data_IF_789722544764
#
_entry.id   IF_789722544764
#
_cell.length_a   1.000
_cell.length_b   1.000
_cell.length_c   1.000
_cell.angle_alpha   90.00
_cell.angle_beta   90.00
_cell.angle_gamma   90.00
#
_symmetry.space_group_name_H-M   'P 1'
#
loop_
_entity.id
_entity.type
_entity.pdbx_description
1 polymer ?
#
# COMPACT_ATOMS: atom_id res chain seq x y z
N UNK A 1 20.09 -48.68 3.16
CA UNK A 1 19.90 -47.73 4.19
C UNK A 1 19.23 -47.00 3.45
N UNK A 2 18.19 -46.87 3.64
CA UNK A 2 17.25 -45.44 2.46
C UNK A 2 17.57 -44.42 2.85
N UNK A 3 18.57 -43.52 2.55
CA UNK A 3 18.95 -42.01 3.24
C UNK A 3 17.39 -41.25 3.92
N UNK A 4 17.52 -40.76 5.15
CA UNK A 4 16.03 -40.22 5.49
C UNK A 4 16.38 -38.72 4.65
N UNK A 5 15.39 -39.02 3.59
CA UNK A 5 15.30 -37.24 3.17
C UNK A 5 14.82 -36.50 3.95
N UNK A 6 15.86 -35.23 4.50
CA UNK A 6 15.54 -34.18 5.34
C UNK A 6 14.12 -33.54 5.17
N UNK A 7 13.31 -33.09 5.30
CA UNK A 7 12.04 -32.65 5.17
C UNK A 7 12.38 -31.56 4.89
N UNK A 8 12.32 -30.92 3.62
CA UNK A 8 12.50 -29.41 3.48
C UNK A 8 11.32 -28.73 3.99
N UNK A 9 11.81 -27.53 5.03
CA UNK A 9 10.43 -26.71 5.51
C UNK A 9 10.39 -26.09 4.93
N UNK A 10 9.16 -25.88 4.43
CA UNK A 10 7.92 -25.44 3.29
C UNK A 10 8.19 -24.00 3.58
N UNK A 11 8.33 -23.65 4.75
CA UNK A 11 7.66 -22.01 5.25
C UNK A 11 9.16 -21.79 6.29
N UNK A 12 9.91 -20.74 6.10
CA UNK A 12 10.45 -19.77 6.62
C UNK A 12 9.89 -19.11 8.07
N UNK A 13 10.42 -19.70 9.51
CA UNK A 13 9.83 -18.72 10.13
C UNK A 13 10.36 -17.94 10.82
N UNK A 14 9.58 -16.35 10.95
CA UNK A 14 9.83 -15.21 11.34
C UNK A 14 8.64 -14.43 12.49
N UNK A 15 10.15 -14.53 13.75
CA UNK A 15 9.84 -14.07 15.22
C UNK A 15 10.40 -13.20 15.46
N UNK A 16 11.07 -12.34 14.74
CA UNK A 16 11.36 -10.66 15.02
C UNK A 16 11.73 -9.87 13.76
N UNK A 17 12.08 -8.63 14.40
CA UNK A 17 11.80 -7.89 13.32
C UNK A 17 13.32 -8.27 12.47
N UNK A 18 14.60 -8.60 12.87
CA UNK A 18 15.50 -8.56 12.35
C UNK A 18 15.84 -10.11 10.80
N UNK A 19 14.54 -10.85 11.52
CA UNK A 19 14.36 -12.14 10.21
C UNK A 19 13.47 -11.67 9.20
N UNK A 20 12.41 -10.48 9.62
CA UNK A 20 11.40 -9.57 8.45
C UNK A 20 12.21 -9.06 7.88
N UNK A 21 13.43 -8.39 8.33
CA UNK A 21 14.07 -7.08 7.03
C UNK A 21 15.36 -8.45 6.44
N UNK A 22 15.70 -9.21 6.85
CA UNK A 22 15.74 -10.22 5.97
C UNK A 22 15.73 -11.15 5.47
N UNK A 23 14.26 -11.15 5.43
CA UNK A 23 12.95 -12.08 4.71
C UNK A 23 12.80 -11.23 4.07
N UNK A 24 12.93 -9.84 3.55
CA UNK A 24 12.16 -8.78 2.41
C UNK A 24 13.21 -8.48 1.30
N UNK A 25 14.38 -9.21 2.17
CA UNK A 25 15.58 -8.81 0.87
C UNK A 25 16.30 -10.47 -0.52
N UNK A 26 14.55 -11.12 0.21
CA UNK A 26 14.69 -12.58 -0.93
C UNK A 26 14.31 -11.97 -2.14
N UNK A 27 15.55 -12.51 -3.00
CA UNK A 27 14.71 -12.30 -4.68
C UNK A 27 14.01 -13.20 -4.78
N UNK A 28 12.57 -12.35 -5.78
CA UNK A 28 11.87 -13.20 -6.20
C UNK A 28 9.98 -13.37 -5.72
N UNK A 29 9.16 -13.94 -5.73
CA UNK A 29 7.77 -13.65 -4.70
C UNK A 29 7.87 -14.63 -3.64
N UNK A 30 7.87 -13.60 -2.59
CA UNK A 30 7.80 -14.14 -0.81
C UNK A 30 5.90 -14.36 -0.88
N UNK A 31 5.77 -15.51 -0.52
CA UNK A 31 3.99 -15.57 0.18
C UNK A 31 4.11 -15.18 1.58
N UNK A 32 3.82 -14.52 2.57
CA UNK A 32 4.30 -14.41 4.10
C UNK A 32 2.66 -14.70 4.81
N UNK A 33 2.57 -15.82 5.55
CA UNK A 33 1.15 -16.28 6.59
C UNK A 33 1.70 -15.24 7.53
N UNK A 34 0.67 -14.46 7.71
CA UNK A 34 0.88 -13.47 9.39
C UNK A 34 -0.21 -14.03 9.91
N UNK A 35 0.55 -14.56 11.33
CA UNK A 35 -0.08 -14.91 12.94
C UNK A 35 0.15 -14.50 13.70
N UNK A 36 -1.08 -14.80 14.65
CA UNK A 36 -1.04 -14.56 16.29
C UNK A 36 0.12 -15.63 16.97
N UNK A 37 0.67 -14.96 17.72
CA UNK A 37 1.85 -16.23 18.60
C UNK A 37 0.35 -17.55 19.41
N UNK A 38 -1.02 -16.86 19.96
CA UNK A 38 -1.52 -17.81 20.39
C UNK A 38 -2.62 -18.52 19.36
N UNK A 39 -2.80 -18.27 17.84
CA UNK A 39 -2.97 -19.14 17.01
C UNK A 39 -2.52 -20.13 16.13
N UNK A 40 -1.12 -19.55 15.99
CA UNK A 40 -0.17 -20.05 15.25
C UNK A 40 -0.92 -19.98 13.55
N UNK A 41 -0.16 -20.12 12.59
CA UNK A 41 0.04 -20.26 10.79
C UNK A 41 -0.88 -20.90 10.66
N UNK A 42 -1.48 -20.25 9.72
CA UNK A 42 -3.09 -21.26 8.59
C UNK A 42 -2.98 -22.48 7.78
N UNK A 43 -2.88 -23.31 8.73
CA UNK A 43 -2.90 -25.07 8.66
C UNK A 43 -3.66 -25.01 7.07
N UNK A 44 -4.21 -24.37 6.82
CA UNK A 44 -5.20 -24.77 6.10
C UNK A 44 -4.59 -24.59 4.29
N UNK A 45 -3.67 -23.37 3.99
CA UNK A 45 -2.81 -23.10 3.11
C UNK A 45 -1.73 -24.43 2.99
N UNK A 46 -1.41 -24.82 3.69
CA UNK A 46 0.07 -25.53 3.30
C UNK A 46 -0.19 -26.28 2.53
N UNK A 47 -0.91 -26.93 2.29
CA UNK A 47 -1.19 -28.26 1.09
C UNK A 47 -1.06 -27.85 -0.49
N UNK A 48 -1.88 -25.91 -0.31
CA UNK A 48 -1.60 -25.29 -1.42
C UNK A 48 -0.61 -24.93 -1.94
N UNK A 49 0.48 -24.32 -0.44
CA UNK A 49 1.63 -23.79 -1.12
C UNK A 49 2.75 -24.62 -1.26
N UNK A 50 2.57 -26.18 -0.61
CA UNK A 50 2.66 -27.26 -1.21
C UNK A 50 3.07 -28.00 -2.60
N UNK A 51 1.68 -27.71 -3.00
CA UNK A 51 1.30 -28.06 -4.65
C UNK A 51 2.08 -26.47 -5.49
N UNK A 52 1.39 -25.57 -4.95
CA UNK A 52 2.13 -24.01 -5.99
C UNK A 52 4.08 -24.55 -5.88
N UNK A 53 4.56 -24.58 -4.71
CA UNK A 53 6.07 -24.67 -4.72
C UNK A 53 6.47 -25.86 -5.92
N UNK A 54 5.54 -26.67 -5.63
CA UNK A 54 6.27 -27.93 -6.45
C UNK A 54 5.48 -27.55 -8.23
N UNK A 55 4.51 -26.92 -8.33
CA UNK A 55 4.31 -26.53 -9.75
C UNK A 55 5.07 -25.77 -10.38
N UNK A 56 5.41 -24.74 -9.37
CA UNK A 56 6.06 -23.07 -9.48
C UNK A 56 7.48 -23.13 -9.20
N UNK A 57 8.08 -23.26 -8.16
CA UNK A 57 8.87 -23.30 -7.82
C UNK A 57 10.28 -23.48 -8.22
N UNK A 58 10.54 -24.47 -9.72
CA UNK A 58 11.85 -24.91 -10.05
C UNK A 58 12.56 -24.33 -10.63
N UNK A 59 12.75 -22.60 -10.62
CA UNK A 59 13.17 -21.42 -10.88
C UNK A 59 13.98 -20.83 -9.21
N UNK A 60 13.17 -21.20 -8.46
CA UNK A 60 13.79 -20.83 -7.24
C UNK A 60 13.16 -18.99 -6.49
N UNK A 61 12.08 -18.88 -7.36
CA UNK A 61 12.03 -17.66 -7.16
C UNK A 61 10.73 -17.60 -5.97
N UNK A 62 9.78 -18.35 -6.41
CA UNK A 62 8.84 -18.61 -5.40
C UNK A 62 9.13 -19.14 -4.03
N UNK A 63 8.85 -17.95 -2.53
CA UNK A 63 9.18 -18.30 -1.65
C UNK A 63 8.11 -18.28 -0.27
N UNK A 64 8.06 -18.93 0.55
CA UNK A 64 6.92 -19.06 2.08
C UNK A 64 7.46 -18.84 2.94
N UNK A 65 6.57 -18.03 3.64
CA UNK A 65 6.95 -17.43 5.11
C UNK A 65 6.02 -17.81 6.04
N UNK A 66 6.40 -17.72 7.08
CA UNK A 66 5.01 -17.50 8.39
C UNK A 66 5.52 -15.95 9.37
N UNK A 67 4.60 -15.53 9.46
CA UNK A 67 5.40 -14.36 10.51
C UNK A 67 4.52 -14.15 12.07
N UNK A 68 5.29 -14.24 12.53
CA UNK A 68 4.31 -14.23 14.14
C UNK A 68 4.10 -12.27 14.36
N UNK A 69 3.00 -11.86 13.65
CA UNK A 69 2.67 -10.30 14.18
C UNK A 69 3.53 -9.77 15.60
N UNK A 70 2.89 -10.65 16.59
CA UNK A 70 3.13 -10.13 18.05
C UNK A 70 4.77 -9.61 18.43
N UNK A 71 5.66 -10.17 17.54
CA UNK A 71 7.02 -10.14 17.99
C UNK A 71 7.81 -9.35 16.48
N UNK A 72 7.07 -8.62 16.03
CA UNK A 72 7.20 -7.84 14.77
C UNK A 72 6.93 -6.75 14.64
N UNK A 73 7.95 -5.42 14.86
CA UNK A 73 6.69 -3.91 15.18
C UNK A 73 6.41 -3.64 13.84
N UNK A 74 7.17 -4.08 12.37
CA UNK A 74 5.95 -3.84 11.12
C UNK A 74 4.83 -4.29 11.26
N UNK A 75 4.64 -5.73 11.82
CA UNK A 75 3.59 -6.19 11.67
C UNK A 75 2.22 -5.90 12.42
N UNK A 76 2.24 -4.57 13.49
CA UNK A 76 1.71 -3.98 14.70
C UNK A 76 -0.24 -4.46 14.48
N UNK A 77 -0.09 -3.83 13.35
CA UNK A 77 -1.64 -3.88 12.25
C UNK A 77 -2.35 -4.90 12.46
N UNK A 78 -1.65 -6.06 12.72
CA UNK A 78 -2.63 -7.51 11.85
C UNK A 78 -2.56 -8.14 13.62
N UNK A 79 -1.82 -7.50 14.59
CA UNK A 79 -2.64 -7.99 16.16
C UNK A 79 -3.92 -7.57 16.81
N UNK A 80 -4.11 -9.27 16.69
CA UNK A 80 -5.86 -8.87 18.04
C UNK A 80 -6.76 -9.31 16.51
N UNK A 81 -7.13 -9.47 15.45
CA UNK A 81 -7.72 -10.04 14.36
C UNK A 81 -7.36 -11.34 14.33
N UNK A 82 -8.81 -11.85 14.21
CA UNK A 82 -8.49 -13.75 13.68
C UNK A 82 -8.56 -14.39 12.65
N UNK A 83 -8.35 -13.41 11.74
CA UNK A 83 -8.42 -14.05 10.46
C UNK A 83 -6.68 -13.95 9.60
N UNK A 84 -6.89 -15.05 9.08
CA UNK A 84 -5.88 -15.20 8.36
C UNK A 84 -5.00 -14.42 7.13
N UNK A 85 -3.90 -13.85 6.85
CA UNK A 85 -3.39 -12.83 6.52
C UNK A 85 -2.20 -13.13 5.44
N UNK A 86 -2.26 -13.15 4.34
CA UNK A 86 -1.38 -13.15 3.53
C UNK A 86 -0.81 -12.03 2.87
N UNK A 87 0.88 -11.74 2.53
CA UNK A 87 1.40 -10.99 2.47
C UNK A 87 2.09 -11.48 1.34
N UNK A 88 2.32 -10.61 0.16
CA UNK A 88 2.83 -10.89 -0.95
C UNK A 88 4.23 -10.05 -0.93
N UNK A 89 5.52 -10.69 -1.11
CA UNK A 89 6.30 -9.50 -1.33
C UNK A 89 7.09 -9.88 -2.73
N UNK A 90 7.58 -8.36 -3.11
CA UNK A 90 8.59 -8.87 -4.19
C UNK A 90 8.94 -7.62 -4.14
N UNK A 91 10.65 -8.34 -4.48
CA UNK A 91 12.28 -7.11 -4.34
C UNK A 91 12.01 -6.46 -2.97
N UNK A 92 11.61 -6.98 -1.56
CA UNK A 92 11.94 -6.29 -0.72
C UNK A 92 10.18 -5.46 -0.66
N UNK A 93 9.41 -5.48 -0.64
CA UNK A 93 8.56 -4.51 -1.04
C UNK A 93 6.85 -5.95 -1.02
N UNK A 94 6.03 -5.55 0.19
CA UNK A 94 4.63 -6.35 0.29
C UNK A 94 3.92 -5.20 -1.30
N UNK A 95 3.24 -6.19 -1.93
CA UNK A 95 2.94 -5.63 -3.26
C UNK A 95 1.37 -5.51 -3.15
N UNK A 96 1.30 -7.39 -2.54
CA UNK A 96 -0.22 -7.52 -2.80
C UNK A 96 -0.61 -7.94 -0.89
N UNK A 97 -1.86 -8.02 -0.81
CA UNK A 97 -2.46 -8.42 0.73
C UNK A 97 -4.12 -9.48 0.07
N UNK A 98 -4.29 -10.51 0.91
CA UNK A 98 -5.04 -11.57 0.87
C UNK A 98 -5.41 -11.80 2.07
N UNK A 99 -7.23 -11.55 2.46
CA UNK A 99 -8.02 -12.02 3.61
C UNK A 99 -8.02 -13.46 3.41
N UNK A 100 -8.20 -14.12 5.07
CA UNK A 100 -8.90 -15.22 4.60
C UNK A 100 -7.91 -16.53 3.77
N UNK A 101 -8.03 -17.59 3.84
CA UNK A 101 -8.12 -18.93 3.21
C UNK A 101 -8.30 -19.10 2.02
N UNK A 102 -8.60 -17.92 1.57
CA UNK A 102 -8.98 -17.79 -0.59
C UNK A 102 -8.34 -18.82 -1.11
N UNK A 103 -8.25 -19.89 -1.58
CA UNK A 103 -7.46 -20.73 -2.15
C UNK A 103 -7.09 -20.28 -3.67
N UNK A 104 -8.33 -20.46 -4.62
CA UNK A 104 -8.49 -19.77 -5.72
C UNK A 104 -7.61 -18.39 -6.13
N UNK A 105 -7.88 -17.53 -4.70
CA UNK A 105 -7.73 -16.06 -4.88
C UNK A 105 -5.92 -16.11 -4.88
N UNK A 106 -5.41 -17.06 -3.81
CA UNK A 106 -3.98 -17.26 -3.31
C UNK A 106 -3.36 -17.95 -4.08
N UNK A 107 -3.81 -18.59 -5.01
CA UNK A 107 -3.18 -19.70 -6.41
C UNK A 107 -3.19 -18.24 -7.47
N UNK A 108 -3.87 -17.89 -7.93
CA UNK A 108 -3.94 -16.93 -9.27
C UNK A 108 -3.08 -15.67 -8.98
N UNK A 109 -3.05 -15.35 -7.45
CA UNK A 109 -1.75 -14.06 -7.32
C UNK A 109 -0.55 -14.61 -7.21
N UNK A 110 -0.48 -15.53 -6.74
CA UNK A 110 1.56 -16.41 -6.80
C UNK A 110 1.64 -16.68 -8.12
N UNK A 111 0.66 -17.20 -8.76
CA UNK A 111 1.06 -17.70 -10.07
C UNK A 111 1.24 -16.20 -11.39
N UNK A 112 0.07 -15.08 -11.04
CA UNK A 112 0.58 -13.57 -11.65
C UNK A 112 1.65 -12.86 -11.58
N UNK A 113 2.08 -12.77 -10.12
CA UNK A 113 3.27 -12.24 -9.88
C UNK A 113 4.66 -12.87 -10.35
N UNK A 114 4.61 -14.35 -10.20
CA UNK A 114 5.97 -15.08 -10.83
C UNK A 114 6.04 -15.30 -12.34
N UNK A 115 4.62 -15.09 -12.98
CA UNK A 115 4.85 -14.80 -14.42
C UNK A 115 5.67 -13.63 -14.63
N UNK A 116 5.22 -12.05 -14.26
CA UNK A 116 5.91 -11.10 -13.99
C UNK A 116 7.01 -11.17 -14.12
N UNK A 117 7.41 -11.57 -12.68
CA UNK A 117 9.09 -11.64 -12.09
C UNK A 117 9.66 -12.84 -13.24
N UNK A 118 9.40 -13.36 -13.60
CA UNK A 118 10.41 -13.94 -14.74
C UNK A 118 10.18 -13.46 -16.03
N UNK A 119 8.92 -12.71 -16.35
CA UNK A 119 9.42 -11.78 -17.73
C UNK A 119 10.53 -10.99 -17.70
N UNK A 120 10.32 -10.19 -16.28
CA UNK A 120 11.47 -9.32 -16.22
C UNK A 120 12.75 -9.56 -16.19
N UNK A 121 13.04 -10.82 -15.51
CA UNK A 121 14.41 -11.44 -15.87
C UNK A 121 14.80 -11.95 -16.57
N UNK A 122 13.48 -12.60 -17.77
CA UNK A 122 14.18 -12.39 -19.30
C UNK A 122 14.57 -11.59 -19.91
N UNK A 123 13.54 -10.20 -19.84
CA UNK A 123 13.76 -9.42 -20.47
C UNK A 123 15.54 -8.92 -20.48
N UNK A 124 16.05 -8.95 -18.87
CA UNK A 124 17.15 -8.03 -18.28
C UNK A 124 18.65 -9.12 -18.88
N UNK A 125 18.05 -10.60 -19.03
CA UNK A 125 19.19 -11.43 -19.56
C UNK A 125 19.03 -11.27 -21.32
N UNK A 126 17.89 -10.43 -21.87
CA UNK A 126 18.25 -10.18 -23.49
C UNK A 126 18.93 -9.08 -23.46
N UNK A 127 18.48 -7.93 -22.67
CA UNK A 127 19.63 -7.04 -22.49
C UNK A 127 20.90 -7.17 -22.34
N UNK A 128 21.14 -7.85 -21.60
CA UNK A 128 23.06 -8.10 -21.20
C UNK A 128 23.52 -9.16 -21.99
N UNK A 129 22.86 -10.17 -22.80
CA UNK A 129 23.33 -10.44 -24.09
C UNK A 129 23.68 -9.36 -25.13
N UNK A 130 23.31 -8.45 -25.25
CA UNK A 130 23.65 -7.64 -26.34
C UNK A 130 24.78 -6.61 -25.89
N UNK A 131 25.61 -6.54 -25.23
CA UNK A 131 25.73 -5.01 -24.44
C UNK A 131 27.44 -5.95 -24.21
N UNK A 132 28.67 -6.82 -24.72
CA UNK A 132 29.95 -6.24 -24.41
C UNK A 132 30.47 -5.18 -25.26
N UNK A 133 30.33 -3.73 -24.22
CA UNK A 133 30.84 -2.74 -24.63
C UNK A 133 30.05 -1.28 -24.16
N UNK A 134 30.42 -0.59 -23.47
CA UNK A 134 29.97 0.76 -22.91
C UNK A 134 28.72 1.31 -22.45
N UNK A 135 29.28 1.14 -21.03
CA UNK A 135 28.65 2.30 -19.72
C UNK A 135 27.53 2.67 -19.77
N UNK A 136 26.53 2.64 -18.83
CA UNK A 136 25.47 3.30 -18.55
C UNK A 136 24.64 4.14 -18.99
N UNK A 137 23.84 3.38 -19.31
CA UNK A 137 22.02 3.88 -19.95
C UNK A 137 21.11 3.45 -19.28
N UNK A 138 20.77 4.41 -18.17
CA UNK A 138 19.50 4.01 -17.42
C UNK A 138 18.25 4.46 -17.87
N UNK A 139 18.19 5.01 -19.41
CA UNK A 139 17.01 5.69 -20.10
C UNK A 139 16.04 4.82 -20.42
N UNK A 140 16.64 3.04 -20.96
CA UNK A 140 15.63 2.60 -21.90
C UNK A 140 14.50 1.41 -21.32
N UNK A 141 14.30 0.91 -19.79
CA UNK A 141 13.10 0.60 -19.29
C UNK A 141 11.93 1.02 -19.26
N UNK A 142 11.71 2.24 -19.52
CA UNK A 142 10.60 3.02 -19.29
C UNK A 142 9.72 2.84 -20.39
N UNK A 143 9.59 1.93 -21.37
CA UNK A 143 8.48 1.96 -22.47
C UNK A 143 7.76 0.68 -22.69
N UNK A 144 8.01 -0.52 -21.89
CA UNK A 144 7.38 -1.60 -22.11
C UNK A 144 5.92 -1.74 -21.33
N UNK A 145 5.77 -1.19 -20.39
CA UNK A 145 4.65 -1.63 -19.67
C UNK A 145 3.05 -0.35 -19.90
N UNK A 146 3.38 0.10 -20.86
CA UNK A 146 2.06 0.47 -21.70
C UNK A 146 0.91 -0.66 -22.06
N UNK A 147 0.84 -1.26 -20.73
CA UNK A 147 -0.46 -2.44 -21.12
C UNK A 147 -1.40 -3.54 -20.83
N UNK A 148 -2.16 -3.10 -20.03
CA UNK A 148 -3.13 -3.60 -19.58
C UNK A 148 -3.54 -4.57 -19.04
N UNK A 149 -3.57 -4.45 -17.36
CA UNK A 149 -4.41 -5.15 -16.40
C UNK A 149 -5.15 -3.94 -15.27
N UNK A 150 -6.42 -3.60 -14.68
CA UNK A 150 -6.19 -2.59 -14.11
C UNK A 150 -6.58 -3.34 -12.47
N UNK A 151 -6.44 -2.52 -11.72
CA UNK A 151 -7.06 -2.73 -9.80
C UNK A 151 -5.71 -2.96 -9.26
N UNK A 152 -4.29 -2.39 -9.16
CA UNK A 152 -3.85 -2.24 -8.11
C UNK A 152 -2.30 -1.43 -8.80
N UNK A 153 -1.96 -0.05 -8.21
CA UNK A 153 -1.25 0.05 -8.75
C UNK A 153 -0.18 0.13 -8.30
N UNK A 154 1.13 -0.98 -8.50
CA UNK A 154 2.26 -1.06 -8.08
C UNK A 154 3.16 -0.02 -8.43
N UNK A 155 3.64 0.24 -7.71
CA UNK A 155 5.38 1.03 -7.97
C UNK A 155 6.15 0.49 -7.42
N UNK A 156 7.77 0.46 -8.19
CA UNK A 156 8.52 0.29 -7.79
C UNK A 156 9.44 1.33 -7.11
N UNK A 157 10.22 0.88 -6.06
CA UNK A 157 10.91 1.57 -5.56
C UNK A 157 12.45 1.98 -6.14
N UNK A 158 12.58 3.25 -6.46
CA UNK A 158 14.31 3.34 -6.35
C UNK A 158 13.82 3.95 -4.88
N UNK A 159 14.80 3.71 -4.13
CA UNK A 159 14.77 4.00 -2.77
C UNK A 159 14.14 4.84 -2.34
N UNK A 160 13.13 4.74 -1.49
CA UNK A 160 12.57 6.35 -0.68
C UNK A 160 10.73 6.55 -1.05
N UNK A 161 10.48 5.38 -0.99
CA UNK A 161 9.08 5.87 -1.83
C UNK A 161 8.17 5.85 -0.32
N UNK A 162 7.93 7.26 0.31
CA UNK A 162 6.55 7.60 0.89
C UNK A 162 5.47 7.59 0.55
N UNK A 163 4.67 7.22 1.59
CA UNK A 163 3.35 7.34 0.98
C UNK A 163 2.82 8.11 2.19
N UNK A 164 1.20 8.65 1.45
CA UNK A 164 0.31 9.52 2.19
C UNK A 164 -1.17 9.08 2.20
N UNK A 165 -2.00 9.29 3.15
CA UNK A 165 -3.77 9.57 2.87
C UNK A 165 -3.71 10.81 2.49
N UNK A 166 -4.23 10.92 1.11
CA UNK A 166 -5.25 11.62 0.24
C UNK A 166 -6.92 11.73 0.47
N UNK A 167 -7.24 12.78 1.18
CA UNK A 167 -9.37 12.38 1.31
C UNK A 167 -9.34 13.75 0.77
N UNK A 168 -10.58 13.35 -0.36
CA UNK A 168 -11.26 14.33 -1.24
C UNK A 168 -12.35 14.24 -0.62
N UNK A 169 -13.10 15.72 0.47
CA UNK A 169 -13.89 15.52 1.66
C UNK A 169 -15.42 15.58 0.55
N UNK A 170 -16.25 15.46 1.27
CA UNK A 170 -17.57 15.54 0.86
C UNK A 170 -18.33 16.81 0.11
N UNK A 171 -17.84 17.99 0.63
CA UNK A 171 -18.05 18.92 0.02
C UNK A 171 -17.46 19.67 -2.01
N UNK A 172 -16.10 18.80 -1.98
CA UNK A 172 -15.41 19.19 -2.92
C UNK A 172 -15.99 17.82 -4.07
N UNK A 173 -16.47 17.39 -3.82
CA UNK A 173 -17.29 16.08 -4.51
C UNK A 173 -18.35 16.13 -4.70
N UNK A 174 -19.13 16.68 -3.95
CA UNK A 174 -20.45 17.26 -4.42
C UNK A 174 -20.69 18.79 -5.26
N UNK A 175 -19.45 19.28 -5.12
CA UNK A 175 -19.15 20.29 -5.99
C UNK A 175 -18.72 20.24 -7.09
N UNK A 176 -18.37 19.18 -8.07
CA UNK A 176 -18.12 18.01 -9.07
C UNK A 176 -16.35 19.08 -9.29
N UNK A 177 -15.79 18.78 -7.77
CA UNK A 177 -14.02 19.31 -8.03
C UNK A 177 -13.53 18.27 -7.89
N UNK A 178 -13.58 16.94 -8.04
CA UNK A 178 -12.70 15.51 -7.59
C UNK A 178 -12.04 15.43 -8.68
N UNK A 179 -12.11 15.64 -10.25
CA UNK A 179 -11.15 15.47 -11.51
C UNK A 179 -10.58 16.53 -11.31
N UNK A 180 -10.95 18.21 -11.02
CA UNK A 180 -9.96 19.23 -11.11
C UNK A 180 -8.59 18.50 -9.48
N UNK A 181 -9.21 18.09 -8.62
CA UNK A 181 -8.15 17.81 -7.39
C UNK A 181 -7.53 17.02 -7.85
N UNK A 182 -8.17 16.08 -8.62
CA UNK A 182 -6.79 14.71 -9.00
C UNK A 182 -6.03 14.97 -10.26
N UNK A 183 -6.51 15.99 -11.17
CA UNK A 183 -5.35 16.54 -11.99
C UNK A 183 -4.14 17.37 -11.06
N UNK A 184 -5.14 18.28 -10.13
CA UNK A 184 -3.61 18.79 -9.24
C UNK A 184 -2.55 17.68 -8.64
N UNK A 185 -3.36 17.02 -8.11
CA UNK A 185 -2.51 16.16 -7.58
C UNK A 185 -1.61 15.04 -9.11
N UNK A 186 -1.93 14.85 -9.62
CA UNK A 186 -0.91 14.06 -10.92
C UNK A 186 -0.32 15.07 -11.54
N UNK A 187 -0.52 16.53 -11.36
CA UNK A 187 0.35 17.67 -12.75
C UNK A 187 1.45 17.63 -10.83
N UNK A 188 1.29 17.95 -9.78
CA UNK A 188 2.14 18.11 -8.80
C UNK A 188 3.10 16.47 -8.78
N UNK A 189 2.79 15.49 -9.97
CA UNK A 189 3.60 14.40 -9.95
C UNK A 189 3.82 13.46 -8.28
N UNK A 190 2.61 13.37 -7.69
CA UNK A 190 1.75 12.13 -7.21
C UNK A 190 1.82 11.45 -7.77
N UNK A 191 1.15 10.00 -7.47
CA UNK A 191 1.14 8.77 -8.07
C UNK A 191 -0.15 8.41 -7.09
N UNK A 192 -1.20 7.68 -7.85
CA UNK A 192 -2.24 7.34 -6.41
C UNK A 192 -2.81 5.43 -6.79
N UNK A 193 -1.50 5.85 -5.62
CA UNK A 193 -1.37 4.01 -5.50
C UNK A 193 -3.06 3.19 -5.17
N UNK A 194 -3.29 4.03 -4.78
CA UNK A 194 -5.10 3.34 -4.09
C UNK A 194 -6.07 4.32 -4.34
N UNK A 195 -7.49 4.23 -4.97
CA UNK A 195 -8.13 5.09 -4.49
C UNK A 195 -9.99 4.11 -4.12
N UNK A 196 -10.93 4.99 -3.01
CA UNK A 196 -12.23 4.35 -3.03
C UNK A 196 -13.20 5.54 -2.79
N UNK A 197 -13.93 5.34 -2.86
CA UNK A 197 -14.95 6.22 -2.91
C UNK A 197 -15.92 5.78 -1.70
N UNK A 198 -15.84 5.89 -0.45
CA UNK A 198 -16.32 5.94 0.94
C UNK A 198 -17.06 7.31 1.45
N UNK A 199 -18.24 6.71 1.64
CA UNK A 199 -19.10 7.35 2.68
C UNK A 199 -19.20 7.16 4.12
N UNK A 200 -18.48 7.96 4.83
CA UNK A 200 -17.89 8.03 6.32
C UNK A 200 -19.09 7.40 7.01
N UNK A 201 -20.27 7.37 6.56
CA UNK A 201 -21.21 7.68 7.36
C UNK A 201 -21.93 6.15 7.83
N UNK A 202 -21.75 4.89 7.23
CA UNK A 202 -22.22 3.86 7.92
C UNK A 202 -20.92 3.35 8.95
N UNK A 203 -20.00 4.33 9.17
CA UNK A 203 -19.48 3.84 10.62
C UNK A 203 -19.11 5.23 11.09
N UNK A 204 -19.84 5.77 12.02
CA UNK A 204 -19.56 6.94 12.83
C UNK A 204 -18.42 6.55 13.92
N UNK A 205 -18.44 5.89 14.11
CA UNK A 205 -16.98 5.40 14.65
C UNK A 205 -15.84 5.33 14.22
N UNK A 206 -15.98 4.83 12.87
CA UNK A 206 -15.14 5.19 11.89
C UNK A 206 -14.30 6.79 11.84
N UNK A 207 -14.99 7.55 11.38
CA UNK A 207 -15.03 8.95 11.08
C UNK A 207 -14.37 9.75 12.60
N UNK A 208 -15.26 9.35 13.76
CA UNK A 208 -14.46 9.20 14.83
C UNK A 208 -13.09 9.00 15.16
N UNK A 209 -13.24 7.33 14.89
CA UNK A 209 -11.59 7.13 15.33
C UNK A 209 -10.07 8.08 14.07
N UNK A 210 -11.00 7.85 13.22
CA UNK A 210 -9.93 8.80 11.87
C UNK A 210 -9.29 10.08 12.77
N UNK A 211 -10.51 11.04 13.28
CA UNK A 211 -10.70 12.20 13.57
C UNK A 211 -9.96 12.40 14.74
N UNK A 212 -9.60 10.82 15.60
CA UNK A 212 -9.25 11.27 17.30
C UNK A 212 -8.58 12.44 17.66
N UNK A 213 -7.11 12.36 16.95
CA UNK A 213 -5.81 13.15 17.17
C UNK A 213 -6.37 15.04 17.22
N UNK A 214 -7.97 14.79 16.84
CA UNK A 214 -9.24 16.49 17.35
C UNK A 214 -9.99 15.93 18.11
N UNK A 215 -9.95 15.51 19.41
CA UNK A 215 -10.89 15.07 19.84
C UNK A 215 -10.97 15.56 21.20
N UNK A 216 -11.85 16.46 22.01
CA UNK A 216 -11.86 17.19 22.93
C UNK A 216 -11.84 18.83 22.59
N UNK A 217 -11.19 19.00 21.05
CA UNK A 217 -11.33 20.56 20.48
C UNK A 217 -12.86 20.74 19.93
N UNK A 218 -13.14 22.06 20.05
CA UNK A 218 -14.47 22.79 19.93
C UNK A 218 -15.37 22.42 18.56
N UNK A 219 -14.43 22.04 17.57
CA UNK A 219 -15.29 21.76 15.95
C UNK A 219 -14.85 19.91 15.87
N UNK A 220 -14.79 19.01 16.59
CA UNK A 220 -14.50 17.79 16.49
C UNK A 220 -15.74 17.11 15.82
N UNK A 221 -17.37 17.44 17.01
CA UNK A 221 -18.44 17.04 16.69
C UNK A 221 -18.98 17.19 14.86
N UNK A 222 -18.86 18.43 15.21
CA UNK A 222 -18.66 19.31 13.82
C UNK A 222 -18.39 18.73 12.24
N UNK A 223 -16.70 18.23 12.40
CA UNK A 223 -15.98 17.53 11.44
C UNK A 223 -16.50 16.46 11.41
N UNK A 224 -17.01 15.18 12.65
CA UNK A 224 -17.52 13.74 12.26
C UNK A 224 -18.41 14.18 11.45
N UNK A 225 -19.40 14.59 11.99
CA UNK A 225 -20.85 14.78 11.10
C UNK A 225 -20.97 15.19 10.06
N UNK A 226 -19.61 16.25 9.55
CA UNK A 226 -19.51 17.09 8.33
C UNK A 226 -19.18 15.82 7.23
N UNK A 227 -17.88 14.86 8.11
CA UNK A 227 -17.66 13.79 6.63
C UNK A 227 -18.56 12.63 6.76
N UNK A 228 -19.54 12.36 7.40
CA UNK A 228 -20.70 11.86 7.37
C UNK A 228 -21.79 12.58 6.29
N UNK A 229 -21.62 13.86 5.80
CA UNK A 229 -22.84 14.43 4.84
C UNK A 229 -22.83 13.58 3.49
N UNK A 230 -22.13 12.87 2.91
CA UNK A 230 -21.81 12.49 1.92
C UNK A 230 -20.67 11.63 1.89
N UNK A 231 -19.94 11.57 0.56
CA UNK A 231 -19.45 10.25 -0.13
C UNK A 231 -17.91 11.45 -0.31
N UNK A 232 -16.85 10.32 0.88
CA UNK A 232 -15.30 11.36 0.11
C UNK A 232 -14.95 9.97 -0.94
N UNK A 233 -13.94 10.73 -1.41
CA UNK A 233 -12.70 10.28 -1.86
C UNK A 233 -11.42 9.77 -1.44
N UNK A 234 -11.54 8.61 -1.09
CA UNK A 234 -9.88 8.68 -0.30
C UNK A 234 -9.16 7.87 -1.19
N UNK A 235 -7.77 7.86 -1.03
CA UNK A 235 -6.70 7.95 -1.82
C UNK A 235 -5.03 7.48 -1.04
N UNK A 236 -4.75 6.68 -1.54
CA UNK A 236 -3.29 6.30 -1.18
C UNK A 236 -2.71 7.28 -2.17
N UNK A 237 -1.47 8.44 -1.95
CA UNK A 237 -0.74 9.23 -2.63
C UNK A 237 0.75 8.74 -2.22
N UNK A 238 1.65 8.84 -3.46
CA UNK A 238 3.09 7.98 -3.33
C UNK A 238 3.74 9.29 -4.43
N UNK A 239 5.15 9.72 -3.38
CA UNK A 239 5.68 10.76 -4.31
C UNK A 239 6.96 10.38 -3.22
N UNK A 240 8.26 10.61 -3.70
CA UNK A 240 9.88 11.02 -3.00
C UNK A 240 9.07 12.26 -1.88
N UNK A 241 9.32 12.06 -0.55
CA UNK A 241 8.68 13.23 0.47
C UNK A 241 6.64 13.41 0.10
N UNK A 242 6.42 12.59 -0.01
CA UNK A 242 4.80 12.52 -0.35
C UNK A 242 4.09 13.17 1.16
N UNK A 243 4.27 12.92 1.84
CA UNK A 243 4.00 14.14 3.21
C UNK A 243 3.57 15.12 3.39
N UNK A 244 5.31 15.88 2.95
CA UNK A 244 5.29 16.88 3.14
C UNK A 244 5.19 17.82 2.12
N UNK A 245 5.12 17.16 0.87
CA UNK A 245 4.54 17.37 -0.77
C UNK A 245 3.30 17.76 -0.74
N UNK A 246 2.56 16.95 0.26
CA UNK A 246 0.93 16.89 -0.03
C UNK A 246 0.20 17.89 0.54
N UNK A 247 1.11 18.03 2.08
CA UNK A 247 0.47 19.29 2.88
C UNK A 247 0.57 20.50 2.31
N UNK A 248 2.04 20.83 1.40
CA UNK A 248 2.00 22.01 0.62
C UNK A 248 1.68 22.32 -0.50
N UNK A 249 0.57 21.24 -1.26
CA UNK A 249 -0.31 21.31 -2.10
C UNK A 249 -1.56 21.39 -1.81
N UNK A 250 -2.11 21.01 -0.48
CA UNK A 250 -3.21 21.36 0.25
C UNK A 250 -3.41 22.51 0.62
N UNK A 251 -1.96 23.43 1.06
CA UNK A 251 -1.87 24.50 1.78
C UNK A 251 -2.49 24.70 2.96
N UNK A 252 -2.42 26.16 3.52
CA UNK A 252 -3.34 26.04 5.07
C UNK A 252 -4.76 25.45 5.38
N UNK A 253 -4.75 24.87 6.16
CA UNK A 253 -6.46 24.87 6.53
C UNK A 253 -7.24 25.96 6.34
N UNK A 254 -7.01 27.04 6.95
CA UNK A 254 -7.95 28.43 6.14
C UNK A 254 -8.23 28.85 5.32
N UNK A 255 -8.89 28.72 4.51
CA UNK A 255 -8.99 29.34 2.98
C UNK A 255 -8.52 30.61 2.50
N UNK A 256 -8.38 31.13 3.68
CA UNK A 256 -8.27 32.93 3.46
C UNK A 256 -7.06 33.24 3.83
N UNK A 257 -6.25 32.77 4.90
CA UNK A 257 -4.71 32.72 5.01
C UNK A 257 -4.11 31.45 3.48
N UNK A 258 -4.92 30.40 3.11
CA UNK A 258 -4.19 30.12 1.91
C UNK A 258 -4.79 30.46 0.58
N UNK A 259 -5.15 31.32 0.81
CA UNK A 259 -5.62 32.90 -0.68
C UNK A 259 -4.42 33.57 -0.54
N UNK A 260 -4.09 33.54 0.48
CA UNK A 260 -2.48 34.91 0.42
C UNK A 260 -1.33 34.62 0.73
N UNK A 261 -1.15 33.46 1.17
CA UNK A 261 0.22 32.80 1.24
C UNK A 261 0.18 31.91 -0.10
N UNK A 262 -0.36 31.09 -0.50
CA UNK A 262 -0.37 29.97 -1.50
C UNK A 262 -1.57 29.82 -2.18
N UNK A 263 -2.04 30.72 -3.37
CA UNK A 263 -2.64 31.18 -3.42
C UNK A 263 -3.59 29.59 -5.27
N UNK A 264 -2.51 29.21 -4.95
CA UNK A 264 -2.52 27.87 -6.25
C UNK A 264 -2.47 26.89 -5.42
N UNK A 265 -2.46 26.88 -4.18
CA UNK A 265 -2.99 25.27 -3.22
C UNK A 265 -4.25 24.72 -3.60
N UNK A 266 -4.45 23.69 -3.02
CA UNK A 266 -5.83 23.25 -3.44
C UNK A 266 -6.94 24.19 -2.33
N UNK A 267 -6.55 24.30 -1.36
CA UNK A 267 -7.23 24.98 -0.30
C UNK A 267 -7.86 26.53 -0.82
N UNK A 268 -6.93 26.96 -1.17
CA UNK A 268 -7.25 28.56 -2.03
C UNK A 268 -8.22 28.34 -2.67
N UNK A 269 -8.24 27.20 -3.58
CA UNK A 269 -8.99 27.43 -5.20
C UNK A 269 -10.27 26.88 -4.73
N UNK A 270 -10.80 25.44 -3.65
CA UNK A 270 -11.85 25.08 -3.75
C UNK A 270 -12.04 25.02 -2.14
N UNK A 271 -11.39 25.32 -1.24
CA UNK A 271 -12.31 25.31 0.01
C UNK A 271 -13.02 26.81 0.30
N UNK A 272 -14.54 26.48 1.01
CA UNK A 272 -15.56 27.50 1.22
C UNK A 272 -15.23 27.97 3.09
N UNK A 273 -14.76 27.43 3.75
CA UNK A 273 -14.54 27.62 4.78
C UNK A 273 -13.46 26.97 5.88
N UNK A 274 -13.14 26.69 6.89
CA UNK A 274 -12.04 26.05 7.54
C UNK A 274 -12.25 24.41 7.69
N UNK A 275 -14.17 24.18 7.70
CA UNK A 275 -14.47 23.36 8.12
C UNK A 275 -14.60 22.44 6.73
N UNK A 276 -15.14 22.88 5.64
CA UNK A 276 -15.43 22.77 4.27
C UNK A 276 -14.14 23.40 3.58
N UNK A 277 -13.04 22.44 3.60
CA UNK A 277 -11.98 22.85 3.65
C UNK A 277 -11.29 22.31 2.17
N UNK A 278 -12.55 20.99 1.24
CA UNK A 278 -11.89 20.40 0.19
C UNK A 278 -11.32 19.34 0.40
N UNK A 279 -9.97 19.34 0.79
CA UNK A 279 -9.33 17.93 1.38
C UNK A 279 -8.45 17.75 2.85
N UNK A 280 -8.03 16.81 2.52
CA UNK A 280 -7.77 16.20 4.37
C UNK A 280 -6.23 15.40 3.71
N UNK A 281 -5.43 15.74 4.37
CA UNK A 281 -4.22 14.57 4.50
C UNK A 281 -3.67 14.38 6.08
N UNK A 282 -2.34 13.84 5.69
CA UNK A 282 -1.48 13.03 7.12
C UNK A 282 -0.64 14.55 7.65
N UNK A 283 -0.46 14.29 8.91
CA UNK A 283 0.27 15.47 9.41
C UNK A 283 1.96 15.22 9.58
N UNK A 284 2.48 13.64 9.19
CA UNK A 284 3.63 13.05 9.58
C UNK A 284 3.68 11.79 8.83
N UNK A 285 4.67 11.12 8.69
CA UNK A 285 4.63 9.65 7.85
C UNK A 285 4.17 8.77 9.45
N UNK A 286 4.10 8.79 10.52
CA UNK A 286 3.11 7.98 11.13
C UNK A 286 2.14 8.30 11.53
N UNK A 287 1.20 9.22 11.46
CA UNK A 287 0.10 9.66 11.49
C UNK A 287 -0.09 8.81 9.64
N UNK A 288 0.70 8.98 8.55
CA UNK A 288 0.25 8.43 7.25
C UNK A 288 -0.17 7.15 7.26
N UNK A 289 1.34 6.18 7.62
CA UNK A 289 0.83 4.80 8.11
C UNK A 289 -0.07 4.53 8.99
N UNK A 290 -1.18 5.09 9.64
CA UNK A 290 -1.87 4.41 10.83
C UNK A 290 -3.32 4.91 9.87
N UNK A 291 -3.59 6.43 9.54
CA UNK A 291 -4.02 6.47 8.60
C UNK A 291 -4.23 5.54 7.44
N UNK A 292 -3.85 5.55 6.53
CA UNK A 292 -3.90 4.56 5.62
C UNK A 292 -4.58 2.98 6.13
N UNK A 293 -3.97 2.38 7.36
CA UNK A 293 -4.23 1.16 7.71
C UNK A 293 -5.86 1.46 8.04
N UNK A 294 -6.57 2.55 8.55
CA UNK A 294 -7.94 2.27 9.09
C UNK A 294 -8.59 2.83 7.71
N UNK A 295 -8.15 3.02 6.56
CA UNK A 295 -9.05 3.23 5.15
C UNK A 295 -8.54 2.61 4.38
N UNK A 296 -7.65 1.79 4.75
CA UNK A 296 -7.73 0.43 3.80
C UNK A 296 -6.95 -0.71 3.93
#
# INVERSE_FOLDING_TARGET
>A
MAGKKKEIQLQAIITNQTQWDEMLLTKGVTVIDVYQAWCGPCKAVVNLFRKLKNEQGEDGLLHFAVAEADSIVTLQTFRDKCEPVFLFCVDCKIIAMVRGANAPLLSKTVIELLEEERKILAEEKASEITTEESQLDVGRIQNHFKGRIWRAQVVSPEKGVIYTVAIIKPDAVANGRLEDIKQKITEAGFHIAAEEEKTLTEDQEMATQFYKDHEGKPFFDQLVNYMSEGPSMVMILTKENAVEEWRQLMGPADPDIAKESSPDSIRAQFAEDILRNAVHGSSNKEHALKSIEYVF
#
